data_IF_574031144289
#
_entry.id   IF_574031144289
#
_cell.length_a   1.000
_cell.length_b   1.000
_cell.length_c   1.000
_cell.angle_alpha   90.00
_cell.angle_beta   90.00
_cell.angle_gamma   90.00
#
_symmetry.space_group_name_H-M   'P 1'
#
loop_
_entity.id
_entity.type
_entity.pdbx_description
1 polymer ?
#
# COMPACT_ATOMS: atom_id res chain seq x y z
N UNK A 1 -10.39 5.87 24.98
CA UNK A 1 -9.47 5.63 24.22
C UNK A 1 -9.04 6.06 23.12
N UNK A 2 -7.63 6.40 22.83
CA UNK A 2 -6.51 6.56 21.48
C UNK A 2 -7.05 5.18 21.00
N UNK A 3 -6.71 4.60 21.30
CA UNK A 3 -6.54 3.36 20.56
C UNK A 3 -7.56 3.19 19.54
N UNK A 4 -8.41 3.20 19.14
CA UNK A 4 -9.33 3.46 18.32
C UNK A 4 -8.64 3.25 17.22
N UNK A 5 -7.73 3.74 16.75
CA UNK A 5 -6.74 4.29 15.91
C UNK A 5 -6.60 2.54 15.70
N UNK A 6 -6.54 1.54 16.22
CA UNK A 6 -5.92 0.42 15.62
C UNK A 6 -6.90 0.39 15.06
N UNK A 7 -8.17 0.33 15.26
CA UNK A 7 -8.90 0.07 14.15
C UNK A 7 -8.55 -0.04 13.40
N UNK A 8 -7.89 0.53 12.73
CA UNK A 8 -7.31 1.50 11.79
C UNK A 8 -6.65 0.35 10.89
N UNK A 9 -5.80 -0.54 11.80
CA UNK A 9 -5.32 -1.35 11.24
C UNK A 9 -5.99 -2.52 10.77
N UNK A 10 -6.91 -2.44 10.42
CA UNK A 10 -7.79 -3.66 9.84
C UNK A 10 -6.94 -3.69 8.75
N UNK A 11 -7.02 -5.13 8.44
CA UNK A 11 -5.98 -5.55 6.62
C UNK A 11 -7.12 -5.78 5.48
N UNK A 12 -6.60 -4.86 4.83
CA UNK A 12 -7.24 -4.11 3.61
C UNK A 12 -6.23 -4.98 2.49
N UNK A 13 -7.04 -5.30 1.57
CA UNK A 13 -6.06 -5.96 0.30
C UNK A 13 -5.77 -5.32 -0.47
N UNK A 14 -4.54 -5.14 -0.36
CA UNK A 14 -3.88 -3.98 -1.70
C UNK A 14 -3.33 -4.81 -2.82
N UNK A 15 -3.42 -3.70 -3.83
CA UNK A 15 -2.71 -4.33 -5.19
C UNK A 15 -1.71 -3.22 -5.45
N UNK A 16 -0.72 -3.94 -5.89
CA UNK A 16 0.71 -2.70 -6.44
C UNK A 16 1.22 -3.54 -7.63
N UNK A 17 1.69 -2.25 -8.49
CA UNK A 17 1.72 -2.19 -9.91
C UNK A 17 3.25 -1.54 -10.05
N UNK A 18 4.49 -2.35 -10.26
CA UNK A 18 6.05 -1.39 -10.65
C UNK A 18 5.19 -0.68 -12.27
N UNK A 19 6.18 0.29 -12.10
CA UNK A 19 6.17 0.86 -13.58
C UNK A 19 6.28 0.17 -14.87
N UNK A 20 7.42 -0.96 -14.98
CA UNK A 20 7.26 -1.37 -16.15
C UNK A 20 6.67 -3.00 -15.82
N UNK A 21 5.69 -3.01 -15.18
CA UNK A 21 5.15 -4.58 -14.94
C UNK A 21 3.87 -4.06 -15.38
N UNK A 22 3.15 -5.11 -16.34
CA UNK A 22 2.02 -5.62 -16.64
C UNK A 22 0.72 -6.18 -15.72
N UNK A 23 1.20 -6.33 -14.63
CA UNK A 23 0.18 -7.02 -14.27
C UNK A 23 0.60 -6.18 -12.60
N UNK A 24 -0.57 -6.49 -11.58
CA UNK A 24 -0.57 -6.02 -10.32
C UNK A 24 -0.09 -7.27 -9.41
N UNK A 25 0.46 -6.81 -8.19
CA UNK A 25 1.25 -8.12 -7.48
C UNK A 25 -0.01 -7.61 -6.10
N UNK A 26 -0.15 -8.98 -5.91
CA UNK A 26 -0.91 -8.57 -4.02
C UNK A 26 -0.01 -7.93 -3.17
N UNK A 27 -0.75 -7.32 -2.07
CA UNK A 27 0.20 -7.52 -0.82
C UNK A 27 -0.88 -7.13 0.49
N UNK A 28 -0.22 -7.03 1.47
CA UNK A 28 -1.22 -6.38 2.79
C UNK A 28 -0.85 -5.11 3.03
N UNK A 29 -1.97 -4.37 3.20
CA UNK A 29 -1.82 -2.98 3.57
C UNK A 29 -1.55 -3.27 5.21
N UNK A 30 -0.48 -2.65 5.88
CA UNK A 30 -0.13 -2.45 7.28
C UNK A 30 -0.80 -0.94 7.63
N UNK A 31 -0.81 -0.08 7.29
CA UNK A 31 -1.05 0.96 7.46
C UNK A 31 -1.86 2.31 6.52
N UNK A 32 -2.71 3.19 6.92
CA UNK A 32 -2.59 4.19 5.49
C UNK A 32 -2.83 5.04 6.53
N UNK A 33 -2.00 6.41 5.62
CA UNK A 33 -2.68 8.00 6.16
C UNK A 33 -2.91 8.84 5.38
N UNK A 34 -3.30 10.26 5.64
CA UNK A 34 -3.00 11.14 5.01
C UNK A 34 -2.11 10.99 3.88
N UNK A 35 -1.19 10.57 4.04
CA UNK A 35 0.17 11.32 3.33
C UNK A 35 1.14 9.71 3.20
N UNK A 36 0.91 9.02 3.21
CA UNK A 36 1.40 7.90 3.29
C UNK A 36 0.49 6.22 3.26
N UNK A 37 1.28 5.12 2.73
CA UNK A 37 0.80 4.01 2.91
C UNK A 37 1.88 3.16 3.01
N UNK A 38 1.73 2.41 4.20
CA UNK A 38 2.84 1.29 4.23
C UNK A 38 2.15 -0.15 4.30
N UNK A 39 2.93 -1.10 3.42
CA UNK A 39 2.70 -2.27 2.70
C UNK A 39 3.23 -3.60 3.26
N UNK A 40 2.75 -4.51 3.15
CA UNK A 40 3.91 -5.33 2.36
C UNK A 40 3.58 -6.00 1.62
N UNK A 41 4.59 -6.64 1.13
CA UNK A 41 4.31 -7.34 -0.43
C UNK A 41 5.67 -8.24 -0.52
N UNK A 42 5.63 -9.17 -1.41
CA UNK A 42 7.10 -10.09 -1.85
C UNK A 42 8.30 -10.02 -2.50
N UNK A 43 7.94 -8.22 -3.00
CA UNK A 43 9.19 -7.75 -3.97
C UNK A 43 10.18 -6.70 -2.98
N UNK A 44 11.17 -6.67 -3.42
CA UNK A 44 12.01 -5.97 -2.88
C UNK A 44 11.97 -4.51 -3.88
N UNK A 45 11.26 -3.09 -3.95
CA UNK A 45 11.19 -2.34 -4.18
C UNK A 45 12.23 -0.90 -4.17
N UNK A 46 12.76 -0.18 -4.69
CA UNK A 46 13.51 0.86 -4.93
C UNK A 46 13.06 2.08 -4.28
N UNK A 47 13.95 2.74 -3.87
CA UNK A 47 13.24 4.21 -3.20
C UNK A 47 12.80 5.07 -4.70
N UNK A 48 12.18 5.60 -4.44
CA UNK A 48 11.65 6.63 -5.67
C UNK A 48 11.09 6.08 -6.56
N UNK A 49 10.68 4.40 -6.39
CA UNK A 49 9.76 4.38 -7.96
C UNK A 49 8.56 4.62 -7.38
N UNK A 50 7.91 4.76 -8.60
CA UNK A 50 6.72 4.98 -8.41
C UNK A 50 5.42 3.83 -8.63
N UNK A 51 4.90 3.70 -7.51
CA UNK A 51 3.52 2.78 -7.69
C UNK A 51 2.61 3.26 -8.10
N UNK A 52 1.63 2.03 -8.52
CA UNK A 52 0.08 2.34 -8.88
C UNK A 52 -0.45 1.69 -7.55
N UNK A 53 -1.04 2.01 -6.79
CA UNK A 53 -1.42 1.13 -5.34
C UNK A 53 -2.90 1.11 -5.78
N UNK A 54 -3.65 -0.12 -5.67
CA UNK A 54 -5.04 -0.36 -5.96
C UNK A 54 -5.89 -1.29 -4.25
N UNK A 55 -6.40 -0.54 -3.15
CA UNK A 55 -7.06 -1.33 -2.21
C UNK A 55 -8.32 -1.16 -2.25
N UNK A 56 -8.79 -2.14 -1.84
CA UNK A 56 -10.12 -2.55 -1.70
C UNK A 56 -9.73 -3.27 -0.41
N UNK A 57 -11.16 -2.31 0.15
CA UNK A 57 -11.19 -2.51 1.82
C UNK A 57 -12.69 -3.81 1.74
N UNK A 58 -12.49 -4.81 2.34
CA UNK A 58 -13.29 -6.27 2.96
C UNK A 58 -15.02 -5.30 3.18
N UNK A 59 -14.85 -4.10 3.72
CA UNK A 59 -16.00 -3.61 4.06
C UNK A 59 -16.48 -2.76 2.78
N UNK A 60 -17.72 -2.89 2.40
CA UNK A 60 -18.21 -2.74 1.20
C UNK A 60 -18.36 -1.49 0.98
N UNK A 61 -18.86 -0.83 2.53
CA UNK A 61 -19.02 0.85 2.57
C UNK A 61 -17.95 1.85 2.24
N UNK A 62 -16.58 1.47 1.87
CA UNK A 62 -15.60 1.78 1.06
C UNK A 62 -15.45 1.69 -0.04
N UNK A 63 -15.66 2.72 -0.80
CA UNK A 63 -15.33 2.28 -2.41
C UNK A 63 -14.06 1.71 -2.43
N UNK A 64 -13.40 1.24 -3.59
CA UNK A 64 -12.12 0.81 -3.74
C UNK A 64 -11.18 2.21 -4.32
N UNK A 65 -10.23 2.15 -3.96
CA UNK A 65 -9.52 3.36 -3.99
C UNK A 65 -8.43 2.89 -5.03
N UNK A 66 -7.81 3.83 -5.82
CA UNK A 66 -6.90 4.02 -6.35
C UNK A 66 -5.78 5.21 -6.22
N UNK A 67 -4.05 4.97 -5.74
CA UNK A 67 -3.28 5.62 -5.46
C UNK A 67 -1.89 6.00 -6.41
N UNK A 68 -1.20 6.67 -6.32
CA UNK A 68 -0.24 6.95 -7.14
C UNK A 68 0.38 7.24 -5.90
N UNK A 69 1.93 6.45 -5.69
CA UNK A 69 2.77 6.35 -4.67
C UNK A 69 4.08 6.44 -5.32
N UNK A 70 4.94 7.16 -4.59
CA UNK A 70 6.46 7.32 -4.52
C UNK A 70 7.13 6.53 -3.44
N UNK A 71 7.71 5.25 -3.61
CA UNK A 71 8.77 4.37 -2.43
C UNK A 71 9.81 5.27 -1.59
N UNK A 72 9.39 5.47 -0.54
CA UNK A 72 10.28 6.09 -0.20
C UNK A 72 11.41 5.07 0.62
N UNK A 73 10.95 3.92 1.26
CA UNK A 73 11.76 2.68 1.55
C UNK A 73 11.42 1.72 1.44
N UNK A 74 11.93 0.38 1.42
CA UNK A 74 11.75 -0.93 1.51
C UNK A 74 12.90 -1.81 2.22
N UNK A 75 12.40 -2.38 3.55
CA UNK A 75 12.86 -3.32 4.05
C UNK A 75 12.51 -4.43 4.03
N UNK A 76 13.61 -5.52 4.22
CA UNK A 76 13.68 -6.97 4.05
C UNK A 76 13.13 -7.69 5.91
N UNK A 77 11.62 -7.79 5.67
CA UNK A 77 11.61 -8.16 7.30
C UNK A 77 11.62 -9.84 7.17
N UNK A 78 11.34 -10.58 6.32
CA UNK A 78 11.47 -11.82 6.46
C UNK A 78 11.80 -12.03 5.02
N UNK A 79 12.49 -13.29 4.52
CA UNK A 79 12.68 -13.38 3.55
C UNK A 79 11.23 -13.76 2.39
N UNK A 80 11.21 -13.30 1.36
CA UNK A 80 10.37 -12.77 0.62
C UNK A 80 9.59 -12.04 0.89
N UNK A 81 9.94 -11.34 1.98
CA UNK A 81 8.48 -10.60 2.62
C UNK A 81 9.09 -9.17 2.94
N UNK A 82 8.45 -7.75 1.92
CA UNK A 82 9.42 -6.60 2.50
C UNK A 82 7.86 -5.51 2.80
N UNK A 83 8.51 -4.54 3.85
CA UNK A 83 7.50 -3.78 4.16
C UNK A 83 8.08 -2.33 3.36
N UNK A 84 7.15 -1.94 3.12
CA UNK A 84 7.61 -0.77 1.88
C UNK A 84 6.73 0.38 2.34
N UNK A 85 7.57 1.27 2.83
CA UNK A 85 6.75 3.19 3.30
C UNK A 85 7.02 3.78 1.92
N UNK A 86 5.18 4.46 1.85
CA UNK A 86 5.59 5.07 0.45
C UNK A 86 4.39 6.22 0.85
N UNK A 87 4.77 7.31 -0.31
CA UNK A 87 4.15 8.71 -0.07
C UNK A 87 2.72 8.62 -0.92
N UNK A 88 1.93 9.42 -0.50
CA UNK A 88 1.33 9.39 -1.69
C UNK A 88 0.94 10.83 -2.45
N UNK A 89 1.16 10.22 -3.91
CA UNK A 89 1.42 11.16 -5.13
C UNK A 89 -0.04 11.92 -5.77
N UNK A 90 -0.84 11.09 -5.39
CA UNK A 90 -2.03 11.28 -6.06
C UNK A 90 -3.10 10.30 -5.87
N UNK A 91 -4.45 10.38 -5.78
CA UNK A 91 -5.63 9.44 -5.38
C UNK A 91 -6.63 9.95 -6.53
N UNK A 92 -6.96 8.39 -7.11
CA UNK A 92 -8.19 8.85 -8.19
C UNK A 92 -9.33 7.41 -7.73
N UNK A 93 -10.31 8.08 -7.81
CA UNK A 93 -11.59 7.48 -7.46
C UNK A 93 -12.02 6.80 -8.84
N UNK A 94 -12.46 5.85 -8.26
CA UNK A 94 -13.27 4.95 -9.12
C UNK A 94 -15.07 5.97 -9.95
#
# INVERSE_FOLDING_TARGET
EPRQFELMTMSCAISYKCPDAEEYYDGECLNVSGSGILFRGKHKLENGMALELAIVAKNKLIPPLRAYVEVLRSKEIDPEQYEVATEIKGIREY
#
